data_IF_500236317127
#
_entry.id   IF_500236317127
#
_cell.length_a   1.000
_cell.length_b   1.000
_cell.length_c   1.000
_cell.angle_alpha   90.00
_cell.angle_beta   90.00
_cell.angle_gamma   90.00
#
_symmetry.space_group_name_H-M   'P 1'
#
loop_
_entity.id
_entity.type
_entity.pdbx_description
1 polymer ?
#
# COMPACT_ATOMS: atom_id res chain seq x y z
N UNK A 1 60.65 -61.41 -10.75
CA UNK A 1 60.45 -60.21 -10.39
C UNK A 1 59.28 -59.62 -11.29
N UNK A 2 58.89 -59.23 -10.74
CA UNK A 2 57.58 -58.53 -11.48
C UNK A 2 57.19 -56.93 -10.58
N UNK A 3 57.62 -56.16 -11.54
CA UNK A 3 57.44 -54.45 -11.09
C UNK A 3 55.87 -54.55 -11.28
N UNK A 4 55.35 -53.75 -10.32
CA UNK A 4 54.14 -53.38 -10.05
C UNK A 4 54.32 -51.78 -10.62
N UNK A 5 53.39 -51.04 -11.60
CA UNK A 5 53.71 -49.50 -11.34
C UNK A 5 52.76 -49.37 -11.43
N UNK A 6 52.67 -48.53 -9.76
CA UNK A 6 51.44 -47.71 -9.25
C UNK A 6 51.09 -46.35 -10.34
N UNK A 7 50.11 -46.27 -10.52
CA UNK A 7 49.82 -44.58 -11.60
C UNK A 7 48.88 -44.03 -10.24
N UNK A 8 49.57 -42.92 -9.93
CA UNK A 8 48.81 -42.21 -9.15
C UNK A 8 48.06 -40.84 -10.14
N UNK A 9 46.96 -41.39 -10.14
CA UNK A 9 45.86 -40.18 -10.44
C UNK A 9 45.65 -39.14 -9.96
N UNK A 10 46.29 -38.43 -9.75
CA UNK A 10 45.50 -37.01 -9.07
C UNK A 10 44.70 -36.17 -9.52
N UNK A 11 43.48 -36.84 -8.91
CA UNK A 11 42.28 -35.68 -8.97
C UNK A 11 42.48 -34.23 -8.38
N UNK A 12 42.43 -33.18 -9.26
CA UNK A 12 42.30 -31.87 -8.94
C UNK A 12 40.57 -31.77 -8.70
N UNK A 13 39.96 -32.15 -7.18
CA UNK A 13 39.00 -31.41 -7.02
C UNK A 13 39.81 -29.87 -7.46
N UNK A 14 39.44 -28.84 -8.06
CA UNK A 14 38.75 -27.20 -7.93
C UNK A 14 37.92 -27.08 -7.37
N UNK A 15 38.51 -26.54 -6.09
CA UNK A 15 37.30 -25.85 -5.11
C UNK A 15 37.32 -24.38 -5.90
N UNK A 16 36.15 -24.04 -6.63
CA UNK A 16 35.55 -22.59 -7.01
C UNK A 16 35.01 -22.58 -5.45
N UNK A 17 36.13 -21.87 -4.79
CA UNK A 17 36.00 -20.83 -3.72
C UNK A 17 34.65 -19.96 -4.09
N UNK A 18 33.72 -19.69 -3.98
CA UNK A 18 33.09 -18.46 -4.54
C UNK A 18 33.13 -17.93 -3.03
N UNK A 19 34.10 -17.08 -3.51
CA UNK A 19 34.22 -15.67 -2.62
C UNK A 19 32.77 -14.77 -3.00
N UNK A 20 32.02 -15.20 -2.03
CA UNK A 20 30.62 -14.34 -1.75
C UNK A 20 31.93 -12.89 -1.32
N UNK A 21 31.64 -12.17 -2.75
CA UNK A 21 31.91 -10.58 -2.21
C UNK A 21 30.88 -10.56 -0.64
N UNK A 22 31.24 -9.99 -0.09
CA UNK A 22 30.38 -9.30 1.03
C UNK A 22 30.38 -7.96 0.53
N UNK A 23 29.09 -7.74 -0.79
CA UNK A 23 28.90 -6.52 -1.15
C UNK A 23 28.36 -6.05 0.24
N UNK A 24 29.18 -5.26 0.69
CA UNK A 24 28.68 -4.11 1.77
C UNK A 24 28.08 -3.23 0.80
N UNK A 25 26.85 -3.38 0.61
CA UNK A 25 26.13 -2.74 0.21
C UNK A 25 25.26 -1.60 1.22
N UNK A 26 25.88 -0.82 1.36
CA UNK A 26 25.53 0.17 2.18
C UNK A 26 25.56 1.30 1.35
N UNK A 27 24.00 1.18 1.41
CA UNK A 27 23.54 2.79 0.75
C UNK A 27 23.94 4.13 0.34
N UNK A 28 24.87 4.25 1.44
CA UNK A 28 25.78 5.46 1.58
C UNK A 28 26.91 5.44 0.80
N UNK A 29 27.56 3.98 0.97
CA UNK A 29 28.60 3.88 0.54
C UNK A 29 28.49 3.87 -1.40
N UNK A 30 27.01 3.44 -2.10
CA UNK A 30 26.44 3.45 -3.32
C UNK A 30 26.08 4.33 -3.64
N UNK A 31 26.16 5.95 -2.78
CA UNK A 31 25.68 7.01 -3.31
C UNK A 31 27.21 7.53 -3.69
N UNK A 32 28.14 7.31 -2.86
CA UNK A 32 29.25 7.90 -3.41
C UNK A 32 30.34 7.02 -4.40
N UNK A 33 29.54 6.32 -5.33
CA UNK A 33 30.13 5.67 -6.42
C UNK A 33 29.47 6.12 -7.40
N UNK A 34 30.66 6.58 -8.41
CA UNK A 34 30.15 6.99 -9.58
C UNK A 34 29.87 6.30 -10.51
N UNK A 35 28.44 6.40 -11.00
CA UNK A 35 27.61 5.73 -12.09
C UNK A 35 27.86 6.34 -13.43
N UNK A 36 27.45 5.54 -14.41
CA UNK A 36 28.20 6.04 -15.53
C UNK A 36 26.58 5.14 -16.43
N UNK A 37 26.24 5.69 -17.37
CA UNK A 37 25.62 5.35 -18.30
C UNK A 37 24.03 5.79 -18.00
N UNK A 38 24.36 7.02 -17.10
CA UNK A 38 22.55 7.87 -16.57
C UNK A 38 22.71 9.13 -16.44
N UNK A 39 20.88 9.46 -17.11
CA UNK A 39 21.25 10.75 -17.43
C UNK A 39 19.74 11.87 -16.67
N UNK A 40 20.07 12.11 -15.98
CA UNK A 40 18.73 12.75 -15.16
C UNK A 40 17.87 13.91 -16.18
N UNK A 41 16.97 13.37 -15.73
CA UNK A 41 15.59 13.80 -16.45
C UNK A 41 14.37 14.33 -15.64
N UNK A 42 13.54 15.30 -16.15
CA UNK A 42 12.39 16.03 -14.92
C UNK A 42 11.79 15.94 -16.03
N UNK A 43 10.18 15.61 -15.95
CA UNK A 43 9.00 16.27 -16.57
C UNK A 43 8.26 17.10 -14.84
N UNK A 44 7.87 18.24 -15.52
CA UNK A 44 7.21 18.69 -14.29
C UNK A 44 5.77 20.33 -14.72
N UNK A 45 5.59 20.46 -13.89
CA UNK A 45 4.54 21.35 -14.06
C UNK A 45 5.23 22.90 -14.23
N UNK A 46 6.47 23.04 -14.98
CA UNK A 46 7.23 24.07 -15.22
C UNK A 46 6.33 24.91 -16.03
N UNK A 47 6.58 26.49 -15.86
CA UNK A 47 5.93 26.61 -17.13
C UNK A 47 7.25 27.20 -18.29
N UNK A 48 7.07 26.21 -19.48
CA UNK A 48 8.36 26.65 -20.50
C UNK A 48 8.62 28.06 -21.17
N UNK A 49 7.51 29.25 -20.95
CA UNK A 49 8.04 30.97 -21.15
C UNK A 49 9.11 31.32 -20.05
N UNK A 50 8.76 30.43 -18.99
CA UNK A 50 10.20 31.16 -18.05
C UNK A 50 9.30 32.30 -16.91
N UNK A 51 8.14 32.31 -16.90
CA UNK A 51 7.03 32.85 -16.02
C UNK A 51 6.70 32.01 -14.63
N UNK A 52 7.05 32.67 -14.11
CA UNK A 52 6.97 32.09 -12.68
C UNK A 52 5.72 31.24 -12.39
N UNK A 53 4.44 30.64 -13.32
CA UNK A 53 3.18 30.87 -13.25
C UNK A 53 3.65 28.64 -13.64
N UNK A 54 3.86 28.20 -12.71
CA UNK A 54 4.64 26.51 -12.89
C UNK A 54 3.45 25.56 -12.32
N UNK A 55 2.07 25.74 -12.71
CA UNK A 55 1.21 24.69 -12.28
C UNK A 55 0.45 24.74 -13.68
N UNK A 56 -0.73 23.53 -13.73
CA UNK A 56 -1.41 23.04 -14.22
C UNK A 56 -2.69 23.37 -13.73
N UNK A 57 -3.89 24.10 -14.41
CA UNK A 57 -4.65 25.18 -13.74
C UNK A 57 -5.48 24.77 -13.85
N UNK A 58 -6.84 24.37 -13.30
CA UNK A 58 -8.01 24.37 -14.03
C UNK A 58 -8.83 22.66 -14.52
N UNK A 59 -8.31 21.60 -13.69
CA UNK A 59 -8.67 20.74 -13.97
C UNK A 59 -10.04 19.76 -13.55
N UNK A 60 -11.07 19.81 -14.99
CA UNK A 60 -12.25 20.06 -13.82
C UNK A 60 -12.47 18.22 -13.81
N UNK A 61 -13.65 18.67 -13.51
CA UNK A 61 -14.88 17.06 -13.09
C UNK A 61 -14.67 15.91 -13.95
N UNK A 62 -14.57 15.30 -13.96
CA UNK A 62 -14.17 14.02 -14.89
C UNK A 62 -12.90 14.38 -15.74
N UNK A 63 -12.02 15.19 -16.00
CA UNK A 63 -11.24 15.48 -16.79
C UNK A 63 -9.94 14.46 -16.61
N UNK A 64 -9.44 14.05 -17.36
CA UNK A 64 -7.89 13.23 -17.37
C UNK A 64 -6.85 13.95 -18.11
N UNK A 65 -5.63 14.27 -17.24
CA UNK A 65 -4.14 14.97 -17.31
C UNK A 65 -3.02 14.24 -17.56
N UNK A 66 -2.87 13.89 -18.34
CA UNK A 66 -1.10 13.06 -18.78
C UNK A 66 -0.15 14.00 -18.12
N UNK A 67 0.11 13.43 -17.08
CA UNK A 67 1.60 14.27 -16.60
C UNK A 67 2.70 14.18 -16.69
N UNK A 68 3.10 12.61 -17.85
CA UNK A 68 4.26 12.79 -18.03
C UNK A 68 3.54 11.40 -19.46
N UNK A 69 4.92 11.25 -20.80
CA UNK A 69 4.31 10.33 -21.43
C UNK A 69 6.12 9.96 -21.94
N UNK A 70 6.68 9.46 -21.35
CA UNK A 70 8.45 9.62 -21.32
C UNK A 70 8.40 7.98 -22.55
N UNK A 71 9.02 8.26 -23.65
CA UNK A 71 9.90 7.27 -23.99
C UNK A 71 11.18 6.62 -24.25
N UNK A 72 11.44 5.81 -24.10
CA UNK A 72 13.02 5.21 -24.22
C UNK A 72 12.79 3.96 -22.89
N UNK A 73 13.96 3.83 -22.30
CA UNK A 73 14.27 3.61 -21.73
C UNK A 73 14.48 4.20 -20.25
N UNK A 74 13.89 3.74 -18.91
CA UNK A 74 14.35 4.49 -18.04
C UNK A 74 13.99 4.16 -16.63
N UNK A 75 14.16 4.49 -15.40
CA UNK A 75 13.61 4.57 -13.71
C UNK A 75 13.05 5.76 -13.65
N UNK A 76 12.01 6.24 -13.05
CA UNK A 76 11.36 6.94 -12.55
C UNK A 76 11.52 6.66 -10.74
N UNK A 77 12.53 7.83 -10.37
CA UNK A 77 13.38 7.25 -8.98
C UNK A 77 12.66 7.98 -7.73
N UNK A 78 11.63 9.67 -8.58
CA UNK A 78 10.99 10.34 -7.63
C UNK A 78 9.93 10.79 -8.16
N UNK A 79 8.84 11.32 -6.99
CA UNK A 79 7.74 11.99 -8.03
C UNK A 79 7.19 12.39 -6.58
N UNK A 80 6.73 13.89 -6.91
CA UNK A 80 6.44 14.82 -6.11
C UNK A 80 5.13 15.44 -6.57
N UNK A 81 4.13 15.28 -5.63
CA UNK A 81 3.02 16.57 -6.14
C UNK A 81 2.37 17.34 -4.72
N UNK A 82 1.81 18.08 -5.64
CA UNK A 82 0.59 19.44 -4.31
C UNK A 82 -0.81 19.71 -5.30
N UNK A 83 -1.56 19.88 -4.53
CA UNK A 83 -2.57 20.54 -5.36
C UNK A 83 -3.38 21.30 -4.36
N UNK A 84 -4.17 22.20 -5.31
CA UNK A 84 -5.30 23.11 -4.58
C UNK A 84 -6.62 23.10 -5.24
N UNK A 85 -7.78 22.93 -4.25
CA UNK A 85 -8.00 23.36 -3.23
C UNK A 85 -6.97 22.01 -2.29
N UNK A 86 -6.93 22.01 -1.00
CA UNK A 86 -6.37 21.34 -0.06
C UNK A 86 -7.10 20.14 0.83
N UNK A 87 -7.09 19.53 1.42
CA UNK A 87 -7.51 18.21 1.92
C UNK A 87 -9.27 18.68 2.58
N UNK A 88 -9.36 19.57 2.76
CA UNK A 88 -10.47 20.10 3.38
C UNK A 88 -12.01 20.42 2.27
N UNK A 89 -11.35 20.41 1.71
CA UNK A 89 -12.31 20.80 0.26
C UNK A 89 -11.87 19.97 -0.85
N UNK A 90 -11.16 19.57 -1.77
CA UNK A 90 -10.52 18.23 -2.46
C UNK A 90 -10.67 17.30 -1.88
N UNK A 91 -11.38 16.05 -1.85
CA UNK A 91 -11.21 15.17 -1.39
C UNK A 91 -9.68 14.12 -2.61
N UNK A 92 -8.70 13.62 -1.94
CA UNK A 92 -7.61 12.80 -2.74
C UNK A 92 -8.03 11.29 -2.95
N UNK A 93 -9.30 10.90 -2.03
CA UNK A 93 -9.85 9.91 -2.70
C UNK A 93 -10.21 9.68 -4.06
N UNK A 94 -10.60 11.04 -4.47
CA UNK A 94 -11.96 11.10 -5.67
C UNK A 94 -10.69 11.73 -7.03
N UNK A 95 -9.05 11.40 -6.50
CA UNK A 95 -8.39 11.98 -7.39
C UNK A 95 -7.54 10.83 -7.75
N UNK A 96 -7.75 10.14 -9.06
CA UNK A 96 -7.17 8.66 -9.23
C UNK A 96 -5.66 8.83 -10.33
N UNK A 97 -4.87 8.13 -9.81
CA UNK A 97 -3.88 7.74 -10.48
C UNK A 97 -3.73 7.13 -11.32
N UNK A 98 -3.04 7.00 -11.95
CA UNK A 98 -2.56 5.84 -13.32
C UNK A 98 -1.08 5.71 -13.63
N UNK A 99 -0.96 4.74 -13.64
CA UNK A 99 0.35 4.39 -14.19
C UNK A 99 0.90 2.69 -15.37
N UNK A 100 1.26 3.37 -16.70
CA UNK A 100 1.45 2.31 -17.61
C UNK A 100 3.05 2.47 -17.66
N UNK A 101 3.32 1.11 -17.75
CA UNK A 101 4.78 0.59 -18.45
C UNK A 101 4.67 0.22 -19.47
N UNK A 102 5.70 0.29 -20.64
CA UNK A 102 6.58 -0.43 -21.79
C UNK A 102 5.28 -0.43 -22.96
N UNK A 103 4.15 0.88 -22.86
CA UNK A 103 3.41 0.93 -24.20
C UNK A 103 2.07 -0.17 -23.75
N UNK A 104 1.76 -1.01 -22.72
CA UNK A 104 0.61 -1.75 -22.06
C UNK A 104 -0.38 -0.49 -21.93
N UNK A 105 -1.52 -0.93 -22.81
CA UNK A 105 -2.68 0.26 -22.87
C UNK A 105 -3.80 0.03 -21.39
N UNK A 106 -3.19 -1.10 -20.59
CA UNK A 106 -3.69 -1.13 -19.23
C UNK A 106 -2.73 -1.00 -18.27
N UNK A 107 -3.06 -0.25 -17.00
CA UNK A 107 -2.36 0.46 -15.96
C UNK A 107 -1.92 -0.54 -14.93
N UNK A 108 -0.28 -0.76 -14.98
CA UNK A 108 0.21 -1.34 -13.60
C UNK A 108 -0.13 -0.55 -12.65
N UNK A 109 0.00 0.50 -12.44
CA UNK A 109 -0.82 1.06 -10.93
C UNK A 109 -2.21 2.02 -11.09
N UNK A 110 -3.08 1.78 -10.26
CA UNK A 110 -4.68 2.42 -10.09
C UNK A 110 -4.67 2.33 -8.83
N UNK A 111 -4.61 3.58 -8.23
CA UNK A 111 -5.02 4.39 -6.96
C UNK A 111 -5.53 5.48 -6.91
N UNK A 112 -6.08 6.00 -5.90
CA UNK A 112 -6.37 7.42 -5.35
C UNK A 112 -5.23 7.67 -5.20
N UNK A 113 -5.04 9.00 -5.20
CA UNK A 113 -3.85 9.81 -4.86
C UNK A 113 -3.22 9.96 -3.42
N UNK A 114 -4.91 10.11 -2.61
CA UNK A 114 -3.82 10.23 -1.35
C UNK A 114 -3.84 8.72 -0.66
N UNK A 115 -4.42 7.95 -0.86
CA UNK A 115 -4.28 6.30 -0.52
C UNK A 115 -3.37 5.82 -0.69
N UNK A 116 -2.42 6.37 -2.09
CA UNK A 116 -1.34 6.28 -2.63
C UNK A 116 -0.21 6.44 -1.63
N UNK A 117 -0.18 8.04 -1.53
CA UNK A 117 0.97 8.59 -0.42
C UNK A 117 0.76 8.99 0.94
N UNK A 118 -0.17 7.66 1.71
CA UNK A 118 -0.01 7.54 2.82
C UNK A 118 -1.47 8.31 3.42
N UNK A 119 -2.24 9.17 2.33
CA UNK A 119 -3.33 10.09 3.08
C UNK A 119 -4.57 9.82 2.80
N UNK A 120 -5.02 8.42 2.98
CA UNK A 120 -6.16 7.43 2.59
C UNK A 120 -7.55 8.34 3.62
N UNK A 121 -7.20 8.59 4.55
CA UNK A 121 -8.00 8.95 5.21
C UNK A 121 -8.54 10.85 4.99
N UNK A 122 -8.08 11.05 4.14
CA UNK A 122 -7.90 12.47 3.68
C UNK A 122 -7.85 13.72 4.27
N UNK A 123 -7.39 13.74 5.94
CA UNK A 123 -7.17 14.31 6.90
C UNK A 123 -5.57 14.91 6.98
N UNK A 124 -5.33 15.81 7.93
CA UNK A 124 -4.44 16.37 8.16
C UNK A 124 -3.45 15.57 9.05
N UNK A 125 -2.26 15.01 8.45
CA UNK A 125 -1.56 14.13 9.36
C UNK A 125 0.03 14.19 9.09
N UNK A 126 1.01 13.89 9.24
CA UNK A 126 2.46 13.98 8.52
C UNK A 126 2.58 12.14 8.37
N UNK A 127 3.17 11.47 7.38
CA UNK A 127 3.32 10.25 7.08
C UNK A 127 4.76 10.45 6.71
N UNK A 128 5.51 9.48 7.24
CA UNK A 128 7.01 9.15 6.58
C UNK A 128 7.74 7.93 6.58
N UNK A 129 8.04 7.31 5.63
CA UNK A 129 8.44 5.71 5.93
C UNK A 129 9.62 5.87 4.85
N UNK A 130 10.37 4.72 4.36
CA UNK A 130 11.16 4.65 3.57
C UNK A 130 10.85 5.08 2.09
N UNK A 131 9.73 4.51 1.30
CA UNK A 131 9.51 4.67 0.14
C UNK A 131 8.80 5.80 -0.72
N UNK A 132 7.80 6.12 0.69
CA UNK A 132 6.70 7.17 0.87
C UNK A 132 6.49 8.19 1.79
N UNK A 133 6.71 9.66 1.33
CA UNK A 133 6.46 10.17 2.52
C UNK A 133 5.30 11.59 2.10
N UNK A 134 4.48 12.32 3.28
CA UNK A 134 3.30 13.57 2.87
C UNK A 134 3.38 14.05 4.08
N UNK A 135 3.89 15.66 3.67
CA UNK A 135 4.01 16.40 4.85
C UNK A 135 4.10 18.16 4.18
N UNK A 136 4.10 19.29 4.38
CA UNK A 136 3.67 19.37 6.45
C UNK A 136 2.26 18.64 6.53
N UNK A 137 1.97 19.09 8.08
CA UNK A 137 1.09 19.13 8.86
C UNK A 137 -0.11 18.44 8.29
N UNK A 138 -0.60 19.31 6.56
CA UNK A 138 -1.59 18.40 6.27
C UNK A 138 -1.75 17.56 4.90
N UNK A 139 -0.28 17.00 4.97
CA UNK A 139 0.30 15.70 4.38
C UNK A 139 -0.02 16.77 2.87
N UNK A 140 0.43 17.83 2.56
CA UNK A 140 -0.11 18.56 1.49
C UNK A 140 1.32 18.35 0.16
N UNK A 141 2.56 17.89 0.78
CA UNK A 141 3.65 17.39 -0.31
C UNK A 141 3.36 16.14 -0.35
N UNK A 142 3.05 15.04 -1.52
CA UNK A 142 3.24 14.00 -1.29
C UNK A 142 4.60 13.28 -2.50
N UNK A 143 5.00 12.50 -1.69
CA UNK A 143 6.79 11.87 -2.30
C UNK A 143 6.12 10.89 -2.38
N UNK A 144 6.93 10.06 -3.50
CA UNK A 144 7.41 8.56 -3.30
C UNK A 144 8.68 8.56 -3.90
N UNK A 145 9.16 7.80 -3.60
CA UNK A 145 10.93 7.45 -3.59
C UNK A 145 11.09 6.04 -4.09
N UNK A 146 9.78 5.22 -4.47
CA UNK A 146 9.97 3.94 -5.33
C UNK A 146 10.76 3.88 -6.74
N UNK A 147 11.44 3.00 -7.22
CA UNK A 147 12.24 3.11 -7.89
C UNK A 147 11.16 2.44 -9.34
N UNK A 148 10.54 3.00 -10.19
CA UNK A 148 9.61 2.33 -11.02
C UNK A 148 10.59 2.32 -12.63
N UNK A 149 10.89 1.06 -12.34
CA UNK A 149 11.80 1.08 -14.14
C UNK A 149 10.92 0.77 -15.49
N UNK A 150 10.99 1.32 -16.61
CA UNK A 150 10.49 0.94 -17.25
C UNK A 150 11.43 0.49 -18.94
N UNK A 151 11.13 -0.38 -20.00
CA UNK A 151 11.80 -0.14 -21.17
C UNK A 151 11.75 0.08 -21.77
N UNK A 152 10.41 0.85 -22.79
CA UNK A 152 10.30 0.95 -23.76
C UNK A 152 9.40 2.55 -23.54
N UNK A 153 9.05 2.90 -22.17
CA UNK A 153 8.18 3.95 -21.87
C UNK A 153 7.30 3.95 -20.66
N UNK A 154 6.85 5.45 -20.03
CA UNK A 154 6.03 5.39 -18.99
C UNK A 154 5.11 6.64 -19.29
N UNK A 155 3.79 6.10 -19.00
CA UNK A 155 3.06 7.63 -19.08
C UNK A 155 2.10 7.23 -17.49
N UNK A 156 1.97 8.30 -17.02
CA UNK A 156 1.65 8.84 -15.42
C UNK A 156 0.18 9.53 -15.70
N UNK A 157 -0.80 9.43 -15.29
CA UNK A 157 -2.03 10.18 -15.46
C UNK A 157 -3.07 10.57 -14.70
N UNK A 158 -3.25 11.45 -14.11
CA UNK A 158 -4.53 11.40 -13.42
C UNK A 158 -6.05 12.22 -13.94
N UNK A 159 -6.87 11.49 -12.85
CA UNK A 159 -8.67 11.59 -13.35
C UNK A 159 -9.06 12.04 -12.15
N UNK A 160 -9.37 13.48 -12.03
CA UNK A 160 -10.52 14.11 -11.64
C UNK A 160 -11.73 13.63 -11.35
N UNK A 161 -12.01 12.73 -10.45
CA UNK A 161 -13.31 12.03 -10.10
C UNK A 161 -13.81 13.12 -8.91
N UNK A 162 -13.31 14.24 -8.33
CA UNK A 162 -13.86 14.56 -7.40
C UNK A 162 -14.87 15.70 -8.22
N UNK A 163 -16.11 15.99 -7.68
CA UNK A 163 -17.31 17.71 -8.48
C UNK A 163 -16.89 18.57 -7.94
N UNK A 164 -15.59 18.82 -8.04
CA UNK A 164 -15.13 20.44 -7.89
C UNK A 164 -13.77 19.97 -8.64
N UNK A 165 -13.43 21.77 -9.48
CA UNK A 165 -12.32 21.56 -9.54
C UNK A 165 -11.30 21.60 -8.89
N UNK A 166 -9.68 21.46 -9.55
CA UNK A 166 -8.26 20.99 -9.07
C UNK A 166 -7.75 22.65 -9.88
N UNK A 167 -7.86 23.51 -8.72
CA UNK A 167 -7.37 24.95 -9.25
C UNK A 167 -6.33 24.99 -9.48
N UNK A 168 -5.07 23.91 -9.02
CA UNK A 168 -3.85 24.22 -9.41
C UNK A 168 -3.09 22.50 -8.85
N UNK A 169 -1.99 22.12 -9.73
CA UNK A 169 -1.83 20.94 -9.55
C UNK A 169 -0.17 20.75 -9.78
N UNK A 170 1.12 21.21 -9.11
CA UNK A 170 2.39 21.05 -9.08
C UNK A 170 2.70 19.82 -8.99
N UNK A 171 3.54 19.44 -9.67
CA UNK A 171 4.42 18.34 -9.75
C UNK A 171 6.16 18.32 -10.54
N UNK A 172 6.75 17.27 -9.80
CA UNK A 172 7.75 16.91 -10.40
C UNK A 172 7.42 15.12 -10.36
N UNK A 173 8.60 14.47 -11.71
CA UNK A 173 8.78 13.14 -12.23
C UNK A 173 10.37 12.79 -12.54
N UNK A 174 10.61 12.87 -11.66
CA UNK A 174 12.47 12.91 -11.72
C UNK A 174 12.70 11.49 -12.39
N UNK A 175 13.71 11.07 -13.08
CA UNK A 175 14.00 10.17 -13.78
C UNK A 175 15.09 9.73 -14.08
N UNK A 176 15.99 8.57 -14.14
CA UNK A 176 16.95 8.62 -15.13
C UNK A 176 16.84 7.98 -16.66
N UNK A 177 17.19 8.56 -17.50
CA UNK A 177 17.56 8.17 -18.76
C UNK A 177 18.55 6.92 -18.85
N UNK A 178 18.26 5.94 -19.14
CA UNK A 178 19.35 4.56 -19.41
C UNK A 178 19.23 4.60 -21.09
N UNK A 179 20.45 3.59 -21.26
CA UNK A 179 20.30 3.26 -22.80
C UNK A 179 19.41 2.03 -22.96
N UNK A 180 19.18 1.14 -22.06
CA UNK A 180 18.63 -0.15 -21.75
C UNK A 180 18.60 -0.50 -20.76
N UNK A 181 17.33 -1.18 -20.00
CA UNK A 181 17.17 -1.94 -18.78
C UNK A 181 17.95 -2.86 -18.15
N UNK A 182 18.09 -3.12 -17.78
CA UNK A 182 18.58 -4.64 -16.86
C UNK A 182 18.13 -5.45 -16.94
N UNK A 183 17.62 -7.03 -17.29
CA UNK A 183 17.07 -7.90 -17.49
C UNK A 183 16.65 -8.19 -16.30
N UNK A 184 17.26 -7.76 -14.83
CA UNK A 184 16.29 -8.31 -13.90
C UNK A 184 15.73 -7.27 -12.83
N UNK A 185 15.68 -6.01 -13.48
CA UNK A 185 14.76 -5.45 -13.21
C UNK A 185 13.31 -5.09 -13.86
N UNK A 186 11.93 -5.40 -12.33
CA UNK A 186 10.86 -5.65 -12.39
C UNK A 186 10.23 -4.42 -13.37
N UNK A 187 9.11 -4.17 -12.95
CA UNK A 187 8.25 -3.21 -13.66
C UNK A 187 7.79 -3.15 -11.92
N UNK A 188 6.93 -1.81 -11.69
CA UNK A 188 6.11 -1.38 -9.96
C UNK A 188 5.32 -0.99 -10.87
N UNK A 189 4.02 -1.96 -9.44
CA UNK A 189 3.35 -1.90 -9.61
C UNK A 189 2.25 -1.52 -8.26
N UNK A 190 1.03 -0.60 -8.34
CA UNK A 190 -0.07 -0.67 -6.96
C UNK A 190 -0.94 -0.80 -7.31
N UNK A 191 -1.56 -1.04 -6.05
CA UNK A 191 -3.32 -1.37 -6.49
C UNK A 191 -3.93 -0.84 -5.41
N UNK A 192 -5.05 -0.29 -5.27
CA UNK A 192 -6.22 0.03 -4.19
C UNK A 192 -6.90 -0.49 -4.15
N UNK A 193 -7.41 -1.31 -2.98
CA UNK A 193 -8.78 -1.81 -2.58
C UNK A 193 -9.71 -1.36 -1.32
N UNK A 194 -10.99 -1.59 -1.39
CA UNK A 194 -11.63 -0.90 -0.06
C UNK A 194 -12.78 -1.99 -0.09
N UNK A 195 -13.57 -2.22 1.14
CA UNK A 195 -14.29 -3.06 1.22
C UNK A 195 -14.77 -2.75 2.62
N UNK A 196 -16.30 -2.71 3.13
CA UNK A 196 -16.88 -3.08 4.31
C UNK A 196 -17.03 -4.60 4.66
N UNK A 197 -16.25 -4.94 5.52
CA UNK A 197 -16.65 -6.23 5.75
C UNK A 197 -17.80 -6.89 6.53
N UNK A 198 -18.20 -7.91 6.05
CA UNK A 198 -19.54 -8.06 6.63
C UNK A 198 -18.74 -9.35 7.44
N UNK A 199 -19.24 -9.29 8.58
CA UNK A 199 -19.45 -10.55 9.89
C UNK A 199 -19.85 -12.31 9.26
N UNK A 200 -19.30 -13.12 9.82
CA UNK A 200 -19.80 -14.27 10.14
C UNK A 200 -21.71 -14.38 10.27
N UNK A 201 -22.49 -15.04 9.68
CA UNK A 201 -23.51 -15.66 10.61
C UNK A 201 -24.43 -14.98 11.69
N UNK A 202 -23.21 -15.23 12.45
CA UNK A 202 -23.25 -15.43 14.05
C UNK A 202 -22.97 -14.16 14.26
N UNK A 203 -22.91 -12.95 13.76
CA UNK A 203 -22.74 -11.39 13.87
C UNK A 203 -21.34 -11.37 14.48
N UNK A 204 -21.24 -9.92 15.02
CA UNK A 204 -20.60 -9.29 15.75
C UNK A 204 -19.76 -9.66 16.71
N UNK A 205 -18.88 -10.56 17.32
CA UNK A 205 -18.23 -11.56 18.71
C UNK A 205 -17.24 -10.21 19.26
N UNK A 206 -17.09 -10.34 20.32
CA UNK A 206 -16.10 -9.86 21.51
C UNK A 206 -14.78 -10.53 20.89
N UNK A 207 -13.67 -9.99 20.58
CA UNK A 207 -12.25 -10.81 20.44
C UNK A 207 -11.81 -11.97 21.23
N UNK A 208 -12.53 -11.87 22.10
CA UNK A 208 -12.17 -12.95 23.59
C UNK A 208 -13.14 -14.28 23.46
N UNK A 209 -14.42 -14.08 22.77
CA UNK A 209 -15.32 -14.88 22.81
C UNK A 209 -14.58 -15.69 21.98
N UNK A 210 -13.26 -16.44 22.27
CA UNK A 210 -12.63 -17.64 22.20
C UNK A 210 -13.69 -19.34 22.64
N UNK A 211 -13.69 -20.03 21.58
CA UNK A 211 -14.89 -21.13 21.85
C UNK A 211 -15.23 -22.14 21.26
N UNK A 212 -16.10 -20.78 20.65
CA UNK A 212 -17.00 -21.40 19.34
C UNK A 212 -16.95 -20.90 17.81
N UNK A 213 -15.83 -20.16 17.56
CA UNK A 213 -15.74 -19.83 16.68
C UNK A 213 -15.24 -20.50 15.21
N UNK A 214 -15.55 -20.56 14.01
CA UNK A 214 -14.96 -21.25 13.00
C UNK A 214 -13.54 -21.28 12.32
N UNK A 215 -13.02 -22.34 12.82
CA UNK A 215 -11.60 -22.05 12.22
C UNK A 215 -11.34 -21.80 10.93
N UNK A 216 -10.33 -20.42 10.73
CA UNK A 216 -10.45 -20.28 9.13
C UNK A 216 -9.12 -20.76 9.14
N UNK A 217 -9.09 -21.53 7.89
CA UNK A 217 -8.10 -22.09 7.37
C UNK A 217 -7.89 -21.95 6.00
N UNK A 218 -8.16 -21.31 4.87
CA UNK A 218 -8.68 -21.23 4.08
C UNK A 218 -8.48 -19.76 3.34
N UNK A 219 -9.06 -18.99 4.34
CA UNK A 219 -8.91 -17.29 4.23
C UNK A 219 -10.14 -16.63 3.26
N UNK A 220 -10.87 -17.43 3.14
CA UNK A 220 -12.00 -17.76 1.96
C UNK A 220 -12.94 -16.18 2.43
N UNK A 221 -13.04 -15.86 3.69
CA UNK A 221 -13.51 -14.47 3.98
C UNK A 221 -12.91 -13.27 4.57
N UNK A 222 -11.65 -13.20 3.89
CA UNK A 222 -10.36 -12.51 4.54
C UNK A 222 -10.84 -11.08 3.30
N UNK A 223 -10.32 -10.38 3.85
CA UNK A 223 -10.28 -8.81 3.25
C UNK A 223 -8.87 -9.57 2.46
N UNK A 224 -8.88 -9.43 0.85
CA UNK A 224 -7.84 -9.27 -0.23
C UNK A 224 -6.99 -8.19 0.01
N UNK A 225 -6.11 -8.15 -0.06
CA UNK A 225 -5.30 -6.57 -0.24
C UNK A 225 -4.19 -7.20 -1.39
N UNK A 226 -3.74 -8.22 -1.92
CA UNK A 226 -3.15 -8.40 -3.13
C UNK A 226 -3.91 -10.20 -3.88
N UNK A 227 -4.06 -9.88 -5.33
CA UNK A 227 -4.21 -11.11 -5.59
C UNK A 227 -3.52 -10.90 -6.81
N UNK A 228 -2.54 -11.57 -7.43
CA UNK A 228 -1.30 -11.04 -8.34
C UNK A 228 -0.89 -12.40 -9.02
N UNK A 229 -0.74 -12.57 -10.03
CA UNK A 229 -0.75 -13.08 -11.36
C UNK A 229 0.86 -13.21 -11.93
N UNK A 230 1.63 -14.12 -12.27
CA UNK A 230 2.86 -14.15 -12.59
C UNK A 230 3.87 -13.64 -11.21
N UNK A 231 5.10 -13.44 -12.28
CA UNK A 231 6.45 -14.07 -11.39
C UNK A 231 6.87 -12.25 -10.75
N UNK A 232 7.27 -12.35 -9.49
CA UNK A 232 7.52 -11.11 -8.26
C UNK A 232 8.20 -10.75 -7.33
N UNK A 233 7.31 -9.74 -6.34
CA UNK A 233 7.45 -9.71 -5.60
C UNK A 233 7.47 -8.84 -4.35
N UNK A 234 6.76 -8.85 -3.33
CA UNK A 234 5.82 -7.46 -2.93
C UNK A 234 6.67 -6.89 -1.76
N UNK A 235 6.68 -5.70 -1.81
CA UNK A 235 7.08 -4.85 -1.40
C UNK A 235 6.54 -3.90 -0.31
N UNK A 236 4.96 -4.09 -0.12
CA UNK A 236 4.65 -3.15 1.35
C UNK A 236 2.91 -2.79 0.93
N UNK A 237 2.47 -2.44 1.70
CA UNK A 237 1.13 -2.24 2.46
C UNK A 237 0.97 -0.54 3.26
N UNK A 238 0.17 0.03 2.50
CA UNK A 238 -0.85 1.01 3.42
C UNK A 238 -2.19 0.16 3.69
N UNK A 239 -2.14 0.27 5.12
CA UNK A 239 -3.74 0.08 5.15
C UNK A 239 -4.32 1.04 5.96
N UNK A 240 -5.81 0.91 6.19
CA UNK A 240 -6.99 1.74 6.61
C UNK A 240 -7.66 1.26 6.89
N UNK A 241 -7.91 1.45 8.77
CA UNK A 241 -9.12 0.93 9.08
C UNK A 241 -10.23 1.98 9.36
N UNK A 242 -11.68 1.65 9.33
CA UNK A 242 -12.02 2.64 10.68
C UNK A 242 -12.98 1.73 11.11
N UNK A 243 -12.74 1.71 12.45
CA UNK A 243 -13.15 0.61 13.44
C UNK A 243 -14.63 1.19 13.85
N UNK A 244 -15.75 0.89 13.85
CA UNK A 244 -17.33 0.87 14.05
C UNK A 244 -17.72 1.47 15.66
N UNK A 245 -16.87 0.75 16.26
CA UNK A 245 -17.04 0.16 17.92
C UNK A 245 -15.84 0.32 18.25
N UNK A 246 -15.61 0.73 19.72
CA UNK A 246 -14.25 0.89 20.61
C UNK A 246 -13.50 -0.14 21.13
N UNK A 247 -13.68 -1.12 20.22
CA UNK A 247 -13.30 -2.13 20.36
C UNK A 247 -11.79 -2.74 20.05
N UNK A 248 -11.09 -3.57 20.24
CA UNK A 248 -10.04 -3.63 19.41
C UNK A 248 -9.88 -4.46 17.70
N UNK A 249 -9.48 -4.54 16.57
CA UNK A 249 -10.38 -4.70 15.69
C UNK A 249 -9.35 -5.46 15.24
N UNK A 250 -7.52 -5.46 15.78
CA UNK A 250 -6.27 -6.05 15.02
C UNK A 250 -5.84 -7.48 15.68
N UNK A 251 -6.86 -8.59 16.09
CA UNK A 251 -6.44 -9.83 16.35
C UNK A 251 -6.69 -10.65 14.82
N UNK A 252 -7.16 -10.24 13.88
CA UNK A 252 -7.16 -10.72 12.33
C UNK A 252 -5.65 -11.28 11.80
N UNK A 253 -5.51 -12.44 11.34
CA UNK A 253 -4.36 -13.08 10.99
C UNK A 253 -3.91 -12.68 9.80
N UNK A 254 -2.84 -12.48 9.00
CA UNK A 254 -2.98 -12.08 7.85
C UNK A 254 -2.55 -13.92 7.66
N UNK A 255 -2.57 -14.26 6.05
CA UNK A 255 -2.62 -15.37 5.44
C UNK A 255 -2.14 -14.89 3.98
N UNK A 256 -0.96 -15.63 3.11
CA UNK A 256 -0.02 -15.48 2.03
C UNK A 256 -0.37 -16.95 1.56
N UNK A 257 -0.61 -17.34 0.19
CA UNK A 257 -0.83 -17.95 -0.28
C UNK A 257 -0.09 -17.80 -1.62
N UNK A 258 0.95 -18.47 -1.43
CA UNK A 258 2.13 -18.39 -2.74
C UNK A 258 1.96 -19.48 -4.16
N UNK A 259 2.16 -18.88 -4.64
CA UNK A 259 2.15 -20.13 -6.63
C UNK A 259 1.13 -20.76 -6.52
N UNK A 260 -0.04 -20.50 -5.89
CA UNK A 260 -1.65 -21.30 -6.04
C UNK A 260 -1.71 -22.33 -5.12
N UNK A 261 -0.87 -22.52 -3.86
CA UNK A 261 -1.09 -23.15 -2.38
C UNK A 261 -2.32 -22.94 -2.10
N UNK A 262 -2.53 -24.21 -1.61
CA UNK A 262 -3.83 -24.05 -0.64
C UNK A 262 -4.28 -23.88 0.67
N UNK A 263 -3.32 -23.87 1.07
CA UNK A 263 -2.42 -23.45 2.11
C UNK A 263 -2.08 -22.06 2.63
N UNK A 264 -2.15 -21.42 3.57
CA UNK A 264 -1.36 -20.20 3.58
C UNK A 264 -0.35 -20.72 3.93
N UNK A 265 1.13 -20.48 3.03
CA UNK A 265 2.45 -20.53 3.87
C UNK A 265 3.27 -19.83 4.76
N UNK A 266 2.62 -18.42 4.70
CA UNK A 266 2.95 -17.56 5.89
C UNK A 266 1.43 -17.03 6.54
N UNK A 267 1.66 -17.51 7.66
CA UNK A 267 0.75 -17.19 8.93
C UNK A 267 0.40 -16.36 10.12
N UNK A 268 0.40 -15.13 9.71
CA UNK A 268 0.15 -14.14 11.09
C UNK A 268 -0.33 -14.85 12.19
N UNK A 269 -0.43 -13.67 13.32
CA UNK A 269 -1.08 -14.17 14.69
C UNK A 269 -1.71 -12.78 15.19
N UNK A 270 -1.82 -11.89 14.10
CA UNK A 270 -2.35 -10.75 14.39
C UNK A 270 -2.23 -9.38 13.49
N UNK A 271 -2.80 -8.98 13.36
CA UNK A 271 -2.98 -7.54 12.03
C UNK A 271 -1.78 -6.51 13.04
N UNK A 272 -1.71 -6.21 14.11
CA UNK A 272 -0.59 -5.83 14.81
C UNK A 272 1.03 -5.86 14.92
N UNK A 273 0.88 -7.63 14.58
CA UNK A 273 1.76 -7.72 14.49
C UNK A 273 2.51 -8.22 12.86
N UNK A 274 1.34 -8.51 12.25
CA UNK A 274 1.78 -8.12 10.67
C UNK A 274 2.79 -6.56 10.42
N UNK A 275 1.99 -5.74 11.41
CA UNK A 275 2.94 -4.71 10.85
C UNK A 275 3.48 -4.23 11.94
N UNK A 276 4.62 -4.97 12.78
CA UNK A 276 5.54 -4.91 13.26
C UNK A 276 5.43 -4.61 14.69
N UNK A 277 4.23 -4.04 15.23
CA UNK A 277 3.92 -3.66 16.55
C UNK A 277 3.50 -4.42 17.79
N UNK A 278 2.67 -4.26 18.20
CA UNK A 278 2.09 -5.64 19.30
C UNK A 278 1.35 -4.49 20.35
N UNK A 279 0.39 -5.37 21.57
CA UNK A 279 -0.43 -4.83 22.12
C UNK A 279 -0.85 -3.60 22.50
N UNK A 280 -1.85 -3.86 21.04
CA UNK A 280 -2.87 -3.25 20.63
C UNK A 280 -2.59 -1.49 20.60
N UNK A 281 -1.43 -0.96 19.84
CA UNK A 281 -1.09 0.15 19.75
C UNK A 281 -2.16 1.34 19.56
N UNK A 282 -2.07 2.45 20.40
CA UNK A 282 -3.04 3.92 20.92
C UNK A 282 -2.11 5.04 20.60
N UNK A 283 -1.20 4.62 20.09
CA UNK A 283 0.29 6.39 20.18
C UNK A 283 0.62 6.11 18.59
N UNK A 284 0.59 7.09 17.69
CA UNK A 284 1.37 7.74 16.39
C UNK A 284 2.77 7.34 16.55
N UNK A 285 3.38 6.44 16.19
CA UNK A 285 4.81 6.17 15.89
C UNK A 285 4.85 6.11 14.37
N UNK A 286 6.32 6.60 13.76
CA UNK A 286 6.58 6.23 12.38
C UNK A 286 8.07 5.70 12.58
N UNK A 287 8.69 4.01 11.95
CA UNK A 287 9.78 3.64 11.61
C UNK A 287 9.86 3.81 10.29
N UNK A 288 10.75 3.75 9.83
CA UNK A 288 11.45 3.84 8.31
C UNK A 288 10.79 2.66 7.10
N UNK A 289 10.10 1.33 7.80
CA UNK A 289 9.81 0.98 7.28
C UNK A 289 8.05 0.07 7.71
N UNK A 290 8.23 0.62 8.78
CA UNK A 290 6.23 0.74 9.00
C UNK A 290 6.04 1.85 10.21
N UNK A 291 4.71 1.53 10.60
CA UNK A 291 4.36 2.61 11.89
C UNK A 291 2.67 3.15 11.72
N UNK A 292 2.43 3.52 12.70
CA UNK A 292 1.07 3.98 12.76
C UNK A 292 1.07 5.65 12.59
N UNK A 293 0.77 6.19 11.71
CA UNK A 293 1.13 7.92 11.22
C UNK A 293 0.02 8.35 12.40
N UNK A 294 -1.20 7.77 11.88
CA UNK A 294 -2.72 7.79 13.20
C UNK A 294 -3.47 6.57 13.37
N UNK A 295 -3.63 7.40 14.52
CA UNK A 295 -4.55 6.34 14.87
C UNK A 295 -5.57 7.18 16.24
N UNK A 296 -6.84 6.90 15.95
CA UNK A 296 -7.85 7.39 16.80
C UNK A 296 -7.94 6.79 18.16
N UNK A 297 -7.62 7.07 19.57
CA UNK A 297 -8.04 6.42 20.40
C UNK A 297 -8.96 7.61 21.39
N UNK A 298 -9.55 8.44 20.91
CA UNK A 298 -10.94 9.15 22.03
C UNK A 298 -11.40 8.10 22.60
N UNK A 299 -12.11 7.27 21.68
CA UNK A 299 -12.63 6.13 22.92
C UNK A 299 -12.20 4.79 22.62
N UNK A 300 -11.63 4.16 23.07
CA UNK A 300 -10.74 2.71 22.49
C UNK A 300 -10.67 2.91 21.10
N UNK A 301 -10.69 2.15 20.30
CA UNK A 301 -9.91 2.34 18.94
C UNK A 301 -11.22 2.39 18.09
N UNK A 302 -12.48 3.25 18.11
CA UNK A 302 -13.47 3.41 17.74
C UNK A 302 -12.75 4.92 16.64
N UNK A 303 -13.05 4.75 15.14
CA UNK A 303 -12.78 5.38 14.38
C UNK A 303 -11.76 5.19 13.06
N UNK A 304 -10.71 5.75 12.94
CA UNK A 304 -9.87 5.43 12.22
C UNK A 304 -8.29 5.56 12.41
N UNK A 305 -7.99 4.81 11.80
CA UNK A 305 -6.28 3.97 11.89
C UNK A 305 -5.58 4.43 10.55
N UNK A 306 -4.54 4.68 10.33
CA UNK A 306 -3.55 4.31 9.14
C UNK A 306 -2.04 3.41 10.05
N UNK A 307 -1.78 2.60 8.95
CA UNK A 307 -1.01 1.53 9.36
C UNK A 307 -0.15 1.31 8.01
N UNK A 308 1.31 1.39 7.95
CA UNK A 308 1.67 0.75 7.15
C UNK A 308 3.05 -0.25 7.21
N UNK A 309 3.39 -1.09 6.48
CA UNK A 309 4.81 -1.96 6.19
C UNK A 309 5.39 -2.19 4.75
N UNK A 310 6.47 -1.55 5.14
CA UNK A 310 7.15 -2.11 3.70
C UNK A 310 8.39 -3.22 4.07
N UNK A 311 8.09 -3.93 3.05
CA UNK A 311 9.04 -5.41 3.06
C UNK A 311 10.27 -5.20 2.25
N UNK A 312 11.49 -3.99 2.73
CA UNK A 312 12.25 -3.77 2.10
C UNK A 312 13.33 -4.36 2.19
N UNK A 313 13.61 -5.11 3.73
CA UNK A 313 14.62 -6.36 3.88
C UNK A 313 13.97 -7.82 4.09
N UNK A 314 12.78 -7.97 3.89
CA UNK A 314 11.95 -9.15 3.95
C UNK A 314 10.67 -9.21 2.93
N UNK A 315 11.27 -8.93 1.29
CA UNK A 315 10.39 -8.75 0.57
C UNK A 315 9.52 -10.47 0.13
N UNK A 316 8.45 -10.25 -0.26
CA UNK A 316 8.09 -11.84 -0.57
C UNK A 316 7.60 -12.27 -1.68
N UNK A 317 8.40 -13.34 -1.95
CA UNK A 317 8.88 -13.55 -3.60
C UNK A 317 8.06 -14.56 -4.18
N UNK A 318 7.42 -14.32 -5.33
CA UNK A 318 6.35 -15.82 -5.94
C UNK A 318 6.97 -15.64 -7.95
N UNK A 319 6.48 -16.87 -7.72
CA UNK A 319 7.05 -17.11 -9.18
C UNK A 319 5.68 -17.47 -10.35
N UNK A 320 4.71 -17.69 -10.06
CA UNK A 320 3.49 -17.84 -10.40
C UNK A 320 1.98 -16.67 -9.96
N UNK A 321 2.35 -16.69 -8.61
CA UNK A 321 1.12 -15.55 -8.48
C UNK A 321 1.46 -15.65 -6.69
N UNK A 322 0.45 -14.72 -6.19
CA UNK A 322 0.33 -14.00 -4.81
C UNK A 322 -0.95 -14.19 -4.58
N UNK A 323 -1.47 -14.61 -3.72
CA UNK A 323 -2.80 -13.90 -3.22
C UNK A 323 -2.64 -13.90 -1.53
N UNK A 324 -2.22 -12.73 -1.06
CA UNK A 324 -2.50 -12.29 0.62
C UNK A 324 -3.83 -11.73 0.91
N UNK A 325 -3.80 -11.94 2.16
CA UNK A 325 -5.63 -11.84 2.65
C UNK A 325 -5.10 -11.31 4.02
N UNK A 326 -5.89 -10.67 4.55
CA UNK A 326 -6.50 -10.78 6.22
C UNK A 326 -7.54 -10.69 7.05
N UNK A 327 -7.49 -11.15 8.10
CA UNK A 327 -8.94 -11.15 8.78
C UNK A 327 -9.40 -10.53 9.39
N UNK A 328 -10.30 -9.48 9.21
CA UNK A 328 -10.93 -8.75 9.94
C UNK A 328 -11.58 -8.73 11.25
N UNK A 329 -10.57 -8.47 12.70
CA UNK A 329 -11.13 -9.45 13.40
C UNK A 329 -10.63 -10.91 13.51
N UNK A 330 -10.80 -11.77 14.92
CA UNK A 330 -10.80 -12.56 15.12
C UNK A 330 -11.60 -13.80 14.69
N UNK A 331 -10.84 -14.40 13.23
CA UNK A 331 -11.87 -15.27 12.73
C UNK A 331 -12.62 -14.65 11.88
N UNK A 332 -12.76 -13.35 11.59
CA UNK A 332 -13.61 -12.67 10.47
C UNK A 332 -15.18 -12.35 11.27
N UNK A 333 -14.25 -11.97 12.36
CA UNK A 333 -15.43 -11.34 13.52
C UNK A 333 -16.14 -10.26 13.40
N UNK A 334 -15.73 -9.42 12.80
CA UNK A 334 -16.10 -7.74 12.80
C UNK A 334 -16.50 -7.22 11.38
N UNK A 335 -17.01 -6.30 11.35
CA UNK A 335 -17.18 -5.54 10.31
C UNK A 335 -16.69 -3.90 10.35
N UNK A 336 -15.88 -3.93 9.50
CA UNK A 336 -14.57 -3.18 9.08
C UNK A 336 -14.64 -2.12 8.30
N UNK A 337 -14.95 -0.79 7.82
CA UNK A 337 -14.26 -0.10 6.91
C UNK A 337 -12.98 -0.51 6.16
N UNK A 338 -12.33 -1.21 5.75
CA UNK A 338 -10.83 -1.79 4.70
C UNK A 338 -10.63 -0.80 4.29
N UNK A 339 -9.65 -0.32 3.93
CA UNK A 339 -8.90 -0.15 2.39
C UNK A 339 -7.47 0.09 2.67
N UNK A 340 -6.64 -0.57 1.20
CA UNK A 340 -5.42 -0.58 1.45
C UNK A 340 -4.91 -0.33 -0.36
N UNK A 341 -3.67 0.05 -0.04
CA UNK A 341 -2.80 0.50 -1.25
C UNK A 341 -1.84 -1.05 -0.99
N UNK A 342 -1.46 -1.80 -2.07
CA UNK A 342 -0.25 -3.13 -1.80
C UNK A 342 0.29 -2.53 -2.67
N UNK A 343 2.17 -2.91 -3.11
CA UNK A 343 3.15 -2.12 -3.70
C UNK A 343 3.84 -3.24 -3.90
N UNK A 344 4.22 -3.64 -5.12
CA UNK A 344 5.04 -4.67 -5.96
C UNK A 344 5.61 -4.48 -6.91
N UNK A 345 6.35 -5.38 -7.27
CA UNK A 345 7.36 -5.55 -8.74
C UNK A 345 7.15 -7.17 -9.14
N UNK A 346 6.52 -7.15 -10.69
CA UNK A 346 6.50 -8.25 -11.17
C UNK A 346 7.64 -7.80 -12.80
N UNK A 347 8.01 -9.31 -13.18
CA UNK A 347 9.16 -9.36 -14.26
C UNK A 347 8.57 -8.83 -15.59
N UNK A 348 7.37 -8.37 -15.48
CA UNK A 348 6.78 -7.59 -16.98
C UNK A 348 5.57 -6.68 -16.46
N UNK A 349 5.22 -5.34 -17.13
CA UNK A 349 4.52 -4.57 -16.62
C UNK A 349 3.25 -5.56 -17.11
N UNK A 350 2.18 -5.40 -16.03
CA UNK A 350 0.36 -6.52 -16.27
C UNK A 350 -0.78 -5.20 -15.72
N UNK A 351 -1.56 -5.44 -16.08
CA UNK A 351 -3.00 -5.04 -15.56
C UNK A 351 -3.08 -5.19 -14.04
N UNK A 352 -3.42 -4.29 -13.03
CA UNK A 352 -4.02 -4.62 -12.04
C UNK A 352 -5.61 -4.73 -12.09
N UNK A 353 -6.06 -5.42 -11.04
CA UNK A 353 -7.66 -5.24 -11.07
C UNK A 353 -8.48 -4.14 -11.20
N UNK A 354 -9.50 -3.71 -11.61
CA UNK A 354 -10.33 -2.34 -11.24
C UNK A 354 -10.28 -2.03 -9.46
N UNK A 355 -10.42 -0.91 -9.04
CA UNK A 355 -10.26 -0.07 -7.74
C UNK A 355 -12.10 -0.06 -8.10
N UNK A 356 -12.77 0.25 -7.11
CA UNK A 356 -14.12 0.01 -6.31
C UNK A 356 -14.57 1.23 -6.76
N UNK A 357 -15.83 1.63 -7.55
CA UNK A 357 -16.02 3.04 -8.17
C UNK A 357 -16.17 3.63 -6.64
N UNK A 358 -16.68 5.41 -7.29
CA UNK A 358 -16.12 6.39 -6.76
C UNK A 358 -17.55 6.76 -5.44
N UNK A 359 -18.77 5.74 -5.62
CA UNK A 359 -19.30 5.59 -4.39
C UNK A 359 -19.29 4.75 -3.01
N UNK A 360 -18.03 3.41 -3.92
CA UNK A 360 -18.08 2.46 -2.66
C UNK A 360 -16.31 3.18 -2.37
N UNK A 361 -15.72 3.93 -2.61
CA UNK A 361 -14.88 4.55 -2.19
C UNK A 361 -14.72 5.78 -1.51
N UNK A 362 -16.14 6.50 -1.49
CA UNK A 362 -16.76 7.57 -0.55
C UNK A 362 -16.77 7.34 1.09
N UNK A 363 -15.52 8.08 1.87
CA UNK A 363 -14.94 7.59 3.31
C UNK A 363 -16.81 7.69 4.19
N UNK A 364 -16.98 7.14 4.77
CA UNK A 364 -17.96 7.30 5.91
C UNK A 364 -17.51 8.28 7.16
N UNK A 365 -18.62 8.86 7.81
CA UNK A 365 -18.64 9.47 8.71
C UNK A 365 -18.34 9.00 9.76
N UNK A 366 -17.07 9.49 10.30
CA UNK A 366 -16.63 8.42 11.93
C UNK A 366 -17.61 8.56 12.86
N UNK A 367 -17.58 7.77 13.02
CA UNK A 367 -18.42 7.59 14.33
C UNK A 367 -18.03 7.89 15.93
N UNK A 368 -18.75 8.80 16.60
CA UNK A 368 -18.61 9.52 17.66
C UNK A 368 -19.45 9.06 19.11
N UNK A 369 -18.64 8.74 20.22
CA UNK A 369 -19.31 8.87 21.26
C UNK A 369 -20.73 9.18 21.65
N UNK A 370 -20.62 10.30 20.97
CA UNK A 370 -22.28 11.09 20.84
C UNK A 370 -23.32 10.61 20.23
N UNK A 371 -22.77 10.29 18.94
CA UNK A 371 -23.69 8.98 18.16
C UNK A 371 -23.77 8.36 18.27
N UNK A 372 -23.32 7.15 19.24
CA UNK A 372 -23.36 5.88 19.97
C UNK A 372 -24.52 6.32 20.93
N UNK A 373 -24.23 7.17 21.80
CA UNK A 373 -25.25 7.62 22.80
C UNK A 373 -26.84 7.70 22.46
N UNK A 374 -26.62 8.71 21.08
CA UNK A 374 -28.07 9.14 20.61
C UNK A 374 -28.46 7.53 19.85
N UNK A 375 -28.19 6.57 19.56
CA UNK A 375 -28.34 5.53 18.91
C UNK A 375 -28.93 4.66 20.15
N UNK A 376 -28.09 4.76 20.43
CA UNK A 376 -28.64 3.54 21.90
C UNK A 376 -29.87 4.22 22.86
N UNK A 377 -29.93 5.23 22.84
CA UNK A 377 -31.46 6.30 23.24
C UNK A 377 -32.00 5.80 22.38
N UNK A 378 -32.15 6.09 21.21
CA UNK A 378 -33.37 5.77 20.31
C UNK A 378 -33.73 4.64 20.03
N UNK A 379 -32.79 3.00 19.81
CA UNK A 379 -33.04 1.74 20.34
C UNK A 379 -33.88 1.63 21.64
N UNK A 380 -33.24 1.78 22.90
CA UNK A 380 -34.23 2.21 24.01
C UNK A 380 -35.80 2.57 23.80
N UNK A 381 -36.00 3.82 22.98
CA UNK A 381 -37.22 3.97 23.26
C UNK A 381 -38.45 3.70 22.10
N UNK A 382 -37.54 2.62 21.09
CA UNK A 382 -38.10 1.60 20.29
C UNK A 382 -38.18 0.46 20.96
N UNK A 383 -37.51 -0.18 21.86
CA UNK A 383 -37.61 -1.18 22.89
C UNK A 383 -38.81 -0.95 23.92
N UNK A 384 -39.39 0.20 23.90
CA UNK A 384 -40.19 0.52 25.26
C UNK A 384 -39.70 1.04 25.97
N UNK A 385 -38.73 1.27 26.30
CA UNK A 385 -37.67 1.58 27.24
C UNK A 385 -37.79 0.06 28.22
N UNK A 386 -37.74 -0.91 28.01
CA UNK A 386 -37.72 -1.90 29.00
C UNK A 386 -36.60 -2.27 29.75
N UNK A 387 -36.54 -1.71 31.02
CA UNK A 387 -34.94 -2.26 32.36
C UNK A 387 -34.41 -3.56 31.75
N UNK A 388 -35.63 -4.23 31.93
CA UNK A 388 -34.51 -5.46 31.47
C UNK A 388 -33.57 -5.88 30.56
N UNK A 389 -33.52 -5.24 29.22
CA UNK A 389 -32.92 -5.23 28.79
C UNK A 389 -31.49 -4.86 28.54
N UNK A 390 -31.23 -3.90 29.82
CA UNK A 390 -29.74 -3.45 30.06
C UNK A 390 -29.22 -3.59 30.97
N UNK A 391 -29.46 -4.94 31.79
CA UNK A 391 -28.91 -5.02 32.96
C UNK A 391 -29.10 -4.41 34.31
N UNK A 392 -28.18 -4.19 35.23
CA UNK A 392 -28.25 -2.68 36.03
C UNK A 392 -27.09 -2.17 35.66
N UNK A 393 -27.36 -1.22 34.92
CA UNK A 393 -26.39 -0.36 34.85
C UNK A 393 -26.52 0.93 36.41
#
# INVERSE_FOLDING_TARGET
MKKVFLSLFSFFLGLNMVFSQNNLSNEMYDLAKMKEGFRNRRVSSYNPTGENRDRLEAIEPGETIILADIKGAGIINHIWFTMSPGPRQLSRNDIILRMYWDGNDEPSVVSPIGPFFGQGWNEQYNYASFALSSGPKDGTGLCSYFAMPFAKGARIEIENQADITIKAFYYYIDYLEVKELPNDMGRFHAWFNREITETLPEGETEWNSVGKQRANKDGSDNYVFADIKGKGHFVGLNYYVQCPTPMWYGEGDDMWFIDGEKQASLLGTGTEDFFNTAWCPQEPYQHIYFGYPRVNNDVGFLGRTHVYRFFIQDPVFFEKGLKATIEHGHNNCLTLDLATVAYWYQNKATAVPAIPDKASRKLKPMINSVMMHKWRHEWRKNKGNETDLWGNE
#
